data_IF_501721635576
#
_entry.id   IF_501721635576
#
_cell.length_a   1.000
_cell.length_b   1.000
_cell.length_c   1.000
_cell.angle_alpha   90.00
_cell.angle_beta   90.00
_cell.angle_gamma   90.00
#
_symmetry.space_group_name_H-M   'P 1'
#
loop_
_entity.id
_entity.type
_entity.pdbx_description
1 polymer ?
#
# COMPACT_ATOMS: atom_id res chain seq x y z
N UNK A 1 -4.30 0.10 49.79
CA UNK A 1 -6.10 0.70 50.16
C UNK A 1 -6.41 1.13 48.83
N UNK A 2 -7.11 -0.10 47.96
CA UNK A 2 -7.59 -0.38 46.91
C UNK A 2 -9.39 0.19 46.45
N UNK A 3 -9.60 0.84 46.16
CA UNK A 3 -10.82 1.61 45.87
C UNK A 3 -12.34 0.42 46.38
N UNK A 4 -11.92 -0.80 46.42
CA UNK A 4 -12.75 -1.45 46.84
C UNK A 4 -13.84 -1.27 48.49
N UNK A 5 -12.24 -0.36 49.20
CA UNK A 5 -12.87 -0.16 50.67
C UNK A 5 -13.60 1.14 50.91
N UNK A 6 -13.55 1.79 49.68
CA UNK A 6 -14.43 3.35 50.13
C UNK A 6 -15.90 2.94 50.00
N UNK A 7 -16.41 1.99 49.30
CA UNK A 7 -17.99 1.44 48.58
C UNK A 7 -18.44 0.98 49.54
N UNK A 8 -18.50 0.03 50.82
CA UNK A 8 -19.05 -0.06 51.73
C UNK A 8 -19.67 0.91 52.91
N UNK A 9 -18.70 1.62 53.05
CA UNK A 9 -19.71 2.31 54.62
C UNK A 9 -20.35 3.23 54.01
N UNK A 10 -20.75 4.13 52.63
CA UNK A 10 -21.86 5.42 52.56
C UNK A 10 -23.10 4.50 52.11
N UNK A 11 -22.74 3.32 51.85
CA UNK A 11 -24.29 2.45 51.68
C UNK A 11 -25.45 2.51 52.65
N UNK A 12 -24.69 2.38 54.29
CA UNK A 12 -25.48 1.87 55.22
C UNK A 12 -26.75 2.86 55.68
N UNK A 13 -26.76 4.57 55.09
CA UNK A 13 -27.59 4.98 55.86
C UNK A 13 -28.23 5.93 54.43
N UNK A 14 -28.35 5.31 53.52
CA UNK A 14 -29.36 5.89 52.76
C UNK A 14 -30.70 5.31 52.47
N UNK A 15 -31.76 6.29 52.35
CA UNK A 15 -33.13 5.74 52.41
C UNK A 15 -33.52 4.77 50.75
N UNK A 16 -34.15 3.71 50.98
CA UNK A 16 -34.18 2.67 50.05
C UNK A 16 -35.14 3.65 48.74
N UNK A 17 -36.00 4.73 48.90
CA UNK A 17 -36.55 5.28 47.99
C UNK A 17 -35.41 6.35 47.58
N UNK A 18 -34.63 6.49 47.80
CA UNK A 18 -33.07 7.85 47.44
C UNK A 18 -31.85 7.00 46.91
N UNK A 19 -32.08 5.19 47.46
CA UNK A 19 -31.03 4.53 46.45
C UNK A 19 -31.69 4.55 45.25
N UNK A 20 -33.22 4.00 44.96
CA UNK A 20 -34.01 4.00 43.71
C UNK A 20 -33.73 5.79 42.48
N UNK A 21 -33.91 6.33 43.47
CA UNK A 21 -33.91 7.91 42.54
C UNK A 21 -32.35 7.97 42.11
N UNK A 22 -31.79 7.79 42.89
CA UNK A 22 -30.44 7.92 42.75
C UNK A 22 -29.96 6.97 41.44
N UNK A 23 -30.48 5.89 41.18
CA UNK A 23 -30.08 4.29 40.59
C UNK A 23 -31.12 5.32 39.16
N UNK A 24 -31.74 5.59 39.21
CA UNK A 24 -32.59 6.16 38.16
C UNK A 24 -31.77 7.52 37.28
N UNK A 25 -31.68 8.16 37.91
CA UNK A 25 -31.16 9.35 37.59
C UNK A 25 -29.71 8.92 36.89
N UNK A 26 -28.57 8.02 37.50
CA UNK A 26 -27.66 7.72 36.83
C UNK A 26 -27.55 6.82 35.50
N UNK A 27 -28.88 6.34 35.49
CA UNK A 27 -29.10 4.97 34.05
C UNK A 27 -29.62 6.09 33.45
N UNK A 28 -30.29 7.38 33.37
CA UNK A 28 -30.85 8.13 32.40
C UNK A 28 -29.42 9.38 32.04
N UNK A 29 -28.45 9.13 32.80
CA UNK A 29 -26.86 9.84 32.53
C UNK A 29 -26.18 9.30 31.32
N UNK A 30 -26.46 8.05 31.10
CA UNK A 30 -25.74 7.09 30.12
C UNK A 30 -26.36 7.14 28.99
N UNK A 31 -26.94 8.24 28.23
CA UNK A 31 -27.30 8.05 26.72
C UNK A 31 -26.21 9.50 26.14
N UNK A 32 -24.44 8.93 26.93
CA UNK A 32 -23.70 9.10 25.21
C UNK A 32 -24.15 9.00 24.42
N UNK A 33 -24.82 9.33 23.75
CA UNK A 33 -25.40 9.28 21.83
C UNK A 33 -23.46 9.43 21.50
N UNK A 34 -23.29 8.02 21.18
CA UNK A 34 -22.23 8.03 20.46
C UNK A 34 -22.18 9.13 19.35
N UNK A 35 -21.66 10.38 19.28
CA UNK A 35 -21.54 10.92 18.17
C UNK A 35 -21.05 10.19 16.71
N UNK A 36 -21.66 9.62 15.99
CA UNK A 36 -21.23 9.13 15.12
C UNK A 36 -20.90 10.29 13.89
N UNK A 37 -19.87 10.98 14.26
CA UNK A 37 -18.99 11.79 13.05
C UNK A 37 -19.32 11.07 11.65
N UNK A 38 -20.00 10.97 10.61
CA UNK A 38 -20.19 10.57 9.61
C UNK A 38 -18.79 11.00 8.88
N UNK A 39 -17.87 10.23 8.77
CA UNK A 39 -16.47 11.27 8.31
C UNK A 39 -16.48 11.81 7.33
N UNK A 40 -16.12 13.36 7.44
CA UNK A 40 -16.30 14.86 6.75
C UNK A 40 -15.66 14.43 5.10
N UNK A 41 -16.19 14.80 4.39
CA UNK A 41 -15.25 14.07 2.67
C UNK A 41 -14.58 15.12 2.38
N UNK A 42 -12.95 14.50 2.33
CA UNK A 42 -11.80 16.01 2.10
C UNK A 42 -12.58 16.77 0.89
N UNK A 43 -11.71 18.24 1.04
CA UNK A 43 -11.66 19.24 0.55
C UNK A 43 -11.02 19.05 -0.87
N UNK A 44 -10.65 18.21 -1.23
CA UNK A 44 -9.69 17.45 -2.39
C UNK A 44 -10.60 16.69 -3.16
N UNK A 45 -11.39 16.16 -2.60
CA UNK A 45 -12.66 15.40 -3.43
C UNK A 45 -13.62 16.56 -3.92
N UNK A 46 -13.91 17.52 -3.31
CA UNK A 46 -14.74 18.45 -3.37
C UNK A 46 -14.28 19.14 -5.38
N UNK A 47 -12.68 19.59 -4.68
CA UNK A 47 -12.34 20.00 -5.97
C UNK A 47 -12.11 19.67 -7.03
N UNK A 48 -12.18 18.01 -6.85
CA UNK A 48 -11.85 16.92 -8.09
C UNK A 48 -13.11 17.05 -8.70
N UNK A 49 -14.03 17.39 -7.72
CA UNK A 49 -15.48 17.15 -8.44
C UNK A 49 -15.62 18.52 -9.35
N UNK A 50 -15.19 19.36 -8.96
CA UNK A 50 -15.32 21.23 -9.75
C UNK A 50 -14.60 20.70 -10.72
N UNK A 51 -13.29 20.42 -11.02
CA UNK A 51 -12.43 20.10 -12.29
C UNK A 51 -13.16 18.73 -13.18
N UNK A 52 -13.47 18.26 -12.60
CA UNK A 52 -14.48 16.76 -13.62
C UNK A 52 -15.51 17.61 -14.33
N UNK A 53 -16.61 18.32 -13.57
CA UNK A 53 -17.77 18.92 -14.05
C UNK A 53 -17.09 20.10 -15.12
N UNK A 54 -16.19 20.83 -14.81
CA UNK A 54 -15.54 21.98 -15.79
C UNK A 54 -14.73 21.09 -17.11
N UNK A 55 -14.34 19.73 -16.92
CA UNK A 55 -13.78 18.94 -17.93
C UNK A 55 -12.54 19.08 -18.08
N UNK A 56 -11.66 19.33 -16.72
CA UNK A 56 -10.24 19.48 -16.74
C UNK A 56 -9.92 18.21 -16.21
N UNK A 57 -10.35 17.40 -15.85
CA UNK A 57 -10.05 15.90 -15.61
C UNK A 57 -10.85 14.82 -16.16
N UNK A 58 -10.24 13.73 -16.25
CA UNK A 58 -11.23 12.89 -16.56
C UNK A 58 -11.84 12.39 -16.07
N UNK A 59 -12.91 11.12 -16.43
CA UNK A 59 -13.57 10.49 -15.34
C UNK A 59 -12.94 9.00 -14.73
N UNK A 60 -12.23 9.34 -15.19
CA UNK A 60 -11.23 8.07 -14.22
C UNK A 60 -10.36 8.95 -13.03
N UNK A 61 -10.11 9.93 -13.34
CA UNK A 61 -9.56 10.79 -12.42
C UNK A 61 -10.81 11.01 -11.13
N UNK A 62 -11.78 11.34 -11.33
CA UNK A 62 -13.21 11.59 -10.95
C UNK A 62 -13.25 10.19 -9.75
N UNK A 63 -13.18 8.96 -10.65
CA UNK A 63 -13.78 7.79 -10.21
C UNK A 63 -13.08 7.46 -8.73
N UNK A 64 -11.57 7.35 -9.17
CA UNK A 64 -10.28 7.18 -8.13
C UNK A 64 -10.60 8.37 -7.26
N UNK A 65 -11.52 9.14 -6.86
CA UNK A 65 -11.84 10.21 -5.51
C UNK A 65 -13.12 9.28 -4.93
N UNK A 66 -14.13 8.85 -6.03
CA UNK A 66 -15.64 8.46 -5.66
C UNK A 66 -14.59 6.42 -4.60
N UNK A 67 -13.66 5.77 -4.93
CA UNK A 67 -12.98 4.84 -4.98
C UNK A 67 -12.55 5.27 -3.83
N UNK A 68 -11.81 6.40 -3.42
CA UNK A 68 -10.95 6.39 -2.09
C UNK A 68 -12.68 6.50 -1.02
N UNK A 69 -13.63 7.39 -1.30
CA UNK A 69 -14.84 7.47 -0.41
C UNK A 69 -15.28 5.94 -0.17
N UNK A 70 -15.34 5.02 -1.03
CA UNK A 70 -16.12 3.99 -0.71
C UNK A 70 -14.82 2.77 0.13
N UNK A 71 -13.13 3.13 -0.17
CA UNK A 71 -12.53 2.18 0.57
C UNK A 71 -12.35 3.23 2.06
N UNK A 72 -12.44 4.37 2.42
CA UNK A 72 -12.49 4.91 3.49
C UNK A 72 -13.79 4.90 4.27
N UNK A 73 -14.33 4.11 3.72
CA UNK A 73 -16.00 3.57 4.69
C UNK A 73 -17.03 4.98 4.81
N UNK A 74 -16.69 6.27 4.71
CA UNK A 74 -17.25 7.61 4.08
C UNK A 74 -18.68 7.22 3.32
N UNK A 75 -18.51 6.67 1.70
CA UNK A 75 -19.45 6.01 1.30
C UNK A 75 -19.55 4.68 1.12
N UNK A 76 -20.62 4.48 1.16
CA UNK A 76 -21.16 2.59 1.58
C UNK A 76 -22.03 2.30 0.90
N UNK A 77 -21.42 1.12 0.05
CA UNK A 77 -22.31 0.85 -1.16
C UNK A 77 -23.23 -0.63 -0.68
N UNK A 78 -24.62 -0.67 -0.92
CA UNK A 78 -25.05 -1.38 0.34
C UNK A 78 -25.31 -2.86 -1.11
N UNK A 79 -24.97 -2.72 -2.51
CA UNK A 79 -25.33 -3.78 -3.36
C UNK A 79 -24.44 -3.35 -4.39
N UNK A 80 -23.78 -3.79 -5.44
CA UNK A 80 -23.83 -3.17 -7.04
C UNK A 80 -24.32 -4.35 -7.98
N UNK A 81 -24.98 -4.08 -9.00
CA UNK A 81 -25.59 -4.59 -10.50
C UNK A 81 -24.49 -4.98 -10.77
N UNK A 82 -23.95 -6.44 -11.12
CA UNK A 82 -23.20 -6.74 -12.04
C UNK A 82 -23.44 -5.87 -13.34
N UNK A 83 -22.56 -4.98 -14.40
CA UNK A 83 -22.72 -4.02 -15.17
C UNK A 83 -23.09 -4.75 -16.79
N UNK A 84 -24.54 -4.32 -16.66
CA UNK A 84 -24.91 -3.96 -18.17
C UNK A 84 -23.64 -3.47 -19.34
N UNK A 85 -23.25 -4.35 -20.22
CA UNK A 85 -22.23 -3.63 -21.19
C UNK A 85 -22.70 -2.36 -21.58
N UNK A 86 -22.01 -1.17 -20.93
CA UNK A 86 -21.68 0.23 -22.12
C UNK A 86 -20.58 0.38 -21.75
N UNK A 87 -19.62 0.46 -22.72
CA UNK A 87 -18.53 0.90 -22.89
C UNK A 87 -18.58 2.60 -23.17
N UNK A 88 -19.73 3.10 -22.91
CA UNK A 88 -19.82 4.47 -22.81
C UNK A 88 -19.12 5.04 -21.84
N UNK A 89 -18.24 6.22 -21.44
CA UNK A 89 -18.20 6.88 -20.22
C UNK A 89 -19.00 7.50 -19.68
N UNK A 90 -18.65 8.11 -18.48
CA UNK A 90 -20.19 8.80 -17.27
C UNK A 90 -20.83 9.79 -18.38
N UNK A 91 -21.86 9.24 -18.63
CA UNK A 91 -22.56 10.21 -18.97
C UNK A 91 -22.63 11.96 -19.00
N UNK A 92 -22.25 12.87 -19.75
CA UNK A 92 -22.08 13.82 -19.25
C UNK A 92 -23.09 14.73 -18.25
N UNK A 93 -24.53 14.31 -18.50
CA UNK A 93 -25.60 15.00 -17.88
C UNK A 93 -25.52 15.08 -15.80
N UNK A 94 -24.57 14.17 -15.57
CA UNK A 94 -24.11 13.51 -14.03
C UNK A 94 -23.08 14.46 -13.70
N UNK A 95 -22.16 15.35 -14.67
CA UNK A 95 -21.57 16.40 -14.34
C UNK A 95 -22.16 17.45 -13.63
N UNK A 96 -23.32 18.00 -14.08
CA UNK A 96 -23.98 18.38 -13.30
C UNK A 96 -23.94 18.16 -11.86
N UNK A 97 -24.12 17.11 -11.22
CA UNK A 97 -24.59 16.87 -9.72
C UNK A 97 -23.29 17.08 -9.41
N UNK A 98 -21.95 16.94 -9.60
CA UNK A 98 -20.57 17.48 -9.06
C UNK A 98 -20.38 19.18 -9.48
N UNK A 99 -20.97 19.78 -10.24
CA UNK A 99 -21.05 21.08 -10.47
C UNK A 99 -21.69 21.28 -9.28
N UNK A 100 -23.05 20.89 -9.20
CA UNK A 100 -23.64 21.65 -8.22
C UNK A 100 -23.44 21.34 -6.41
N UNK A 101 -22.75 20.30 -6.18
CA UNK A 101 -22.31 20.03 -4.60
C UNK A 101 -20.77 20.86 -4.85
N UNK A 102 -19.99 21.68 -5.76
CA UNK A 102 -18.87 21.85 -5.69
C UNK A 102 -19.35 23.31 -5.42
N UNK A 103 -20.01 23.94 -5.64
CA UNK A 103 -20.68 25.34 -5.64
C UNK A 103 -21.23 25.16 -4.72
N UNK A 104 -21.57 24.47 -3.30
CA UNK A 104 -22.24 24.23 -2.63
C UNK A 104 -24.51 24.59 -2.64
N UNK A 105 -24.65 24.19 -3.83
CA UNK A 105 -26.23 24.03 -4.09
C UNK A 105 -26.69 22.96 -3.68
N UNK A 106 -25.66 21.64 -4.06
CA UNK A 106 -26.30 20.62 -2.70
C UNK A 106 -25.25 20.33 -1.51
N UNK A 107 -25.59 19.68 -0.36
CA UNK A 107 -24.23 18.98 0.37
C UNK A 107 -23.82 17.91 0.11
N UNK A 108 -23.17 17.91 1.17
CA UNK A 108 -22.41 16.14 0.99
C UNK A 108 -23.03 14.82 1.09
N UNK A 109 -24.24 15.04 2.00
CA UNK A 109 -25.63 13.99 2.05
C UNK A 109 -25.87 13.92 0.65
N UNK A 110 -26.24 15.00 -0.05
CA UNK A 110 -27.28 15.06 -1.45
C UNK A 110 -26.46 13.77 -1.98
N UNK A 111 -24.71 14.57 -2.30
CA UNK A 111 -24.24 14.19 -3.35
C UNK A 111 -24.10 13.12 -3.06
N UNK A 112 -23.40 12.35 -2.10
CA UNK A 112 -23.14 11.06 -1.22
C UNK A 112 -24.03 9.94 -2.12
N UNK A 113 -25.00 10.24 -1.74
CA UNK A 113 -26.70 9.21 -2.28
C UNK A 113 -26.79 9.50 -3.56
N UNK A 114 -26.44 10.34 -4.16
CA UNK A 114 -26.65 10.42 -5.60
C UNK A 114 -25.22 9.40 -6.23
N UNK A 115 -24.73 9.73 -5.80
CA UNK A 115 -23.05 8.85 -6.00
C UNK A 115 -23.04 7.46 -5.95
N UNK A 116 -24.19 7.03 -5.05
CA UNK A 116 -24.24 5.67 -4.00
C UNK A 116 -25.46 5.01 -5.13
N UNK A 117 -26.18 5.55 -5.49
CA UNK A 117 -27.05 5.29 -6.49
C UNK A 117 -26.72 5.11 -7.82
N UNK A 118 -25.82 5.90 -8.21
CA UNK A 118 -24.95 5.85 -9.45
C UNK A 118 -24.25 4.47 -9.98
N UNK A 119 -23.57 4.26 -8.34
CA UNK A 119 -22.39 2.72 -8.36
C UNK A 119 -23.39 2.26 -8.64
N UNK A 120 -24.53 1.90 -7.57
CA UNK A 120 -25.48 0.74 -7.17
C UNK A 120 -26.15 0.30 -8.71
N UNK A 121 -26.66 1.16 -9.67
CA UNK A 121 -26.77 1.12 -11.11
C UNK A 121 -26.27 0.59 -11.51
N UNK A 122 -25.10 0.60 -11.82
CA UNK A 122 -23.79 0.55 -12.85
C UNK A 122 -23.67 1.36 -13.99
N UNK A 123 -23.75 2.49 -13.66
CA UNK A 123 -23.98 4.49 -14.29
C UNK A 123 -22.80 4.55 -13.98
N UNK A 124 -21.56 4.19 -13.15
CA UNK A 124 -20.56 4.79 -12.47
C UNK A 124 -20.24 3.56 -12.54
N UNK A 125 -19.18 3.23 -13.21
CA UNK A 125 -18.31 2.16 -12.75
C UNK A 125 -16.42 2.56 -11.91
N UNK A 126 -16.64 1.96 -10.55
CA UNK A 126 -15.95 2.23 -9.52
C UNK A 126 -14.49 1.06 -9.67
N UNK A 127 -13.58 0.88 -9.79
CA UNK A 127 -12.90 -0.36 -9.61
C UNK A 127 -12.14 -0.40 -7.88
N UNK A 128 -13.82 -1.05 -7.22
CA UNK A 128 -13.96 -0.79 -5.80
C UNK A 128 -12.33 -2.40 -5.44
N UNK A 129 -11.55 -1.97 -4.84
CA UNK A 129 -10.25 -2.09 -3.81
C UNK A 129 -11.37 -3.10 -2.87
N UNK A 130 -11.30 -4.62 -2.54
CA UNK A 130 -12.58 -4.97 -1.54
C UNK A 130 -11.30 -5.61 -0.81
N UNK A 131 -11.06 -4.84 0.83
CA UNK A 131 -11.01 -5.85 1.90
C UNK A 131 -11.85 -6.11 2.72
N UNK A 132 -11.42 -7.88 2.96
CA UNK A 132 -12.24 -7.98 4.47
C UNK A 132 -12.01 -7.50 5.43
N UNK A 133 -13.01 -7.27 5.49
CA UNK A 133 -13.42 -6.25 7.03
C UNK A 133 -13.18 -7.34 8.48
N UNK A 134 -13.66 -8.66 8.24
CA UNK A 134 -13.90 -9.28 9.35
C UNK A 134 -12.36 -10.06 9.98
N UNK A 135 -11.37 -9.80 9.29
CA UNK A 135 -10.01 -9.70 9.60
C UNK A 135 -9.77 -9.26 10.62
N UNK A 136 -10.37 -7.75 10.88
CA UNK A 136 -10.10 -7.11 12.07
C UNK A 136 -10.61 -7.52 13.51
N UNK A 137 -11.51 -8.38 13.41
CA UNK A 137 -12.28 -9.24 14.41
C UNK A 137 -10.55 -10.10 15.29
N UNK A 138 -10.24 -10.44 13.83
CA UNK A 138 -8.67 -11.15 15.02
C UNK A 138 -7.80 -10.51 14.88
N UNK A 139 -6.98 -9.56 14.40
CA UNK A 139 -6.23 -8.71 14.91
C UNK A 139 -6.09 -8.73 16.14
N UNK A 140 -4.33 -9.24 16.99
CA UNK A 140 -4.30 -9.05 18.66
C UNK A 140 -3.89 -7.41 18.69
N UNK A 141 -4.61 -7.15 19.63
CA UNK A 141 -3.97 -5.06 20.03
C UNK A 141 -4.58 -4.12 18.90
N UNK A 142 -5.77 -4.30 18.46
CA UNK A 142 -6.00 -3.62 17.50
C UNK A 142 -5.77 -2.42 17.59
N UNK A 143 -6.12 -1.73 18.98
CA UNK A 143 -5.81 -0.13 19.25
C UNK A 143 -4.35 0.47 19.45
N UNK A 144 -3.69 -1.06 18.93
CA UNK A 144 -2.31 0.04 18.80
C UNK A 144 -2.13 1.06 17.24
N UNK A 145 -3.08 -0.16 16.32
CA UNK A 145 -2.84 0.33 15.08
C UNK A 145 -3.70 1.55 14.68
N UNK A 146 -2.82 2.57 14.15
CA UNK A 146 -3.33 3.76 13.68
C UNK A 146 -3.45 4.07 12.25
N UNK A 147 -4.91 3.64 11.92
CA UNK A 147 -5.77 3.10 10.18
C UNK A 147 -5.64 5.16 9.57
N UNK A 148 -4.46 4.46 8.28
CA UNK A 148 -4.63 5.40 7.35
C UNK A 148 -5.31 5.56 6.05
N UNK A 149 -5.35 3.88 5.77
CA UNK A 149 -6.37 3.91 4.80
C UNK A 149 -7.17 2.27 5.06
N UNK A 150 -8.41 2.42 5.43
CA UNK A 150 -9.52 1.41 5.72
C UNK A 150 -8.99 -0.16 4.63
N UNK A 151 -9.02 0.58 3.37
CA UNK A 151 -8.64 -0.73 2.17
C UNK A 151 -7.83 0.17 1.39
N UNK A 152 -6.01 -0.54 1.03
CA UNK A 152 -5.63 -0.12 -0.21
C UNK A 152 -4.88 -1.10 -0.53
N UNK A 153 -4.50 -0.97 -1.98
CA UNK A 153 -3.69 -2.08 -2.45
C UNK A 153 -2.13 -1.25 -3.56
N UNK A 154 -1.41 -2.67 -2.78
CA UNK A 154 -0.11 -2.13 -3.69
C UNK A 154 0.69 -3.42 -3.98
N UNK A 155 1.63 -3.07 -4.89
CA UNK A 155 1.95 -3.88 -5.58
C UNK A 155 4.01 -3.49 -5.10
N UNK A 156 4.49 -4.75 -5.15
CA UNK A 156 6.26 -5.35 -4.39
C UNK A 156 6.24 -6.28 -4.78
N UNK A 157 7.57 -6.79 -4.30
CA UNK A 157 7.96 -7.92 -4.37
C UNK A 157 8.64 -8.00 -2.60
N UNK A 158 7.95 -9.90 -2.95
CA UNK A 158 8.33 -10.11 -1.36
C UNK A 158 10.01 -9.96 -0.92
N UNK A 159 10.73 -9.78 -0.12
CA UNK A 159 12.37 -10.13 0.37
C UNK A 159 12.05 -11.13 1.80
N UNK A 160 11.16 -11.07 2.30
CA UNK A 160 11.57 -11.63 3.57
C UNK A 160 9.90 -12.54 4.49
N UNK A 161 9.78 -13.59 4.85
CA UNK A 161 8.47 -13.91 5.65
C UNK A 161 8.93 -14.87 7.35
N UNK A 162 8.87 -14.38 7.90
CA UNK A 162 8.87 -14.87 8.97
C UNK A 162 7.16 -15.28 9.76
N UNK A 163 7.36 -16.66 10.76
CA UNK A 163 6.42 -16.83 11.13
C UNK A 163 6.86 -15.91 12.65
N UNK A 164 5.72 -15.22 13.19
CA UNK A 164 5.45 -14.13 14.53
C UNK A 164 5.11 -15.32 15.70
N UNK A 165 5.28 -15.19 17.01
CA UNK A 165 4.78 -15.85 18.46
C UNK A 165 3.19 -15.68 18.14
N UNK A 166 2.66 -14.44 17.72
CA UNK A 166 1.26 -14.29 17.70
C UNK A 166 0.37 -14.68 17.00
N UNK A 167 1.28 -16.17 16.15
CA UNK A 167 0.30 -16.53 14.88
C UNK A 167 0.32 -16.02 13.68
N UNK A 168 0.83 -14.77 13.42
CA UNK A 168 1.12 -14.22 12.14
C UNK A 168 2.25 -14.32 11.28
N UNK A 169 2.32 -13.84 10.00
CA UNK A 169 3.38 -13.88 9.15
C UNK A 169 3.89 -12.42 9.25
N UNK A 170 4.82 -12.21 9.83
CA UNK A 170 5.60 -10.73 9.36
C UNK A 170 6.26 -11.27 7.91
N UNK A 171 5.76 -10.21 6.97
CA UNK A 171 6.34 -10.32 5.77
C UNK A 171 6.64 -9.08 5.33
N UNK A 172 8.53 -8.39 5.02
CA UNK A 172 8.53 -7.68 4.32
C UNK A 172 8.27 -7.36 2.74
N UNK A 173 7.48 -6.56 2.35
CA UNK A 173 7.39 -6.40 0.90
C UNK A 173 8.43 -4.89 0.21
N UNK A 174 9.12 -4.99 -0.73
CA UNK A 174 9.70 -4.09 -1.27
C UNK A 174 8.50 -3.14 -1.74
N UNK A 175 8.48 -2.89 -2.00
CA UNK A 175 7.06 -1.82 -2.76
C UNK A 175 7.72 -1.16 -4.20
N UNK A 176 6.92 -1.42 -4.66
CA UNK A 176 6.84 -0.85 -6.32
C UNK A 176 7.17 1.01 -6.07
N UNK A 177 8.12 1.21 -6.73
CA UNK A 177 8.23 3.00 -6.54
C UNK A 177 7.41 4.03 -6.90
N UNK A 178 6.35 3.58 -7.37
CA UNK A 178 4.97 4.35 -6.75
C UNK A 178 4.28 4.34 -5.88
N UNK A 179 4.48 3.84 -5.07
CA UNK A 179 3.97 3.42 -3.64
C UNK A 179 5.13 3.52 -2.64
N UNK A 180 6.29 4.14 -2.66
CA UNK A 180 7.37 4.56 -1.92
C UNK A 180 6.91 5.74 -1.13
N UNK A 181 5.90 7.07 -1.06
CA UNK A 181 5.91 7.70 -0.18
C UNK A 181 4.89 6.46 0.93
N UNK A 182 4.39 5.10 0.92
CA UNK A 182 3.80 4.77 1.91
C UNK A 182 4.81 4.24 3.07
N UNK A 183 6.30 4.14 2.54
CA UNK A 183 7.27 4.07 3.77
C UNK A 183 7.70 5.08 4.40
N UNK A 184 7.95 4.72 5.90
CA UNK A 184 7.78 5.83 6.31
C UNK A 184 9.61 5.31 7.22
N UNK A 185 10.46 6.58 8.23
CA UNK A 185 11.20 6.30 8.77
C UNK A 185 11.68 4.92 9.55
N UNK A 186 10.66 4.41 9.92
CA UNK A 186 10.51 3.46 11.34
C UNK A 186 10.56 2.22 10.67
N UNK A 187 10.11 1.99 8.80
CA UNK A 187 10.38 1.00 7.98
C UNK A 187 11.77 1.37 7.50
N UNK A 188 12.17 1.98 6.99
CA UNK A 188 13.84 2.26 6.91
C UNK A 188 14.67 1.60 8.05
N UNK A 189 14.36 2.21 9.40
CA UNK A 189 15.08 2.20 10.48
C UNK A 189 15.47 0.12 10.60
N UNK A 190 14.28 -0.05 10.46
CA UNK A 190 14.09 -1.38 11.34
C UNK A 190 13.32 -2.78 10.44
N UNK A 191 12.74 -2.33 9.08
CA UNK A 191 12.05 -2.63 7.84
C UNK A 191 13.18 -2.82 6.57
N UNK A 192 13.74 -2.32 6.91
CA UNK A 192 14.98 -1.95 5.53
C UNK A 192 14.53 -1.39 4.27
N UNK A 193 13.71 -0.53 4.52
CA UNK A 193 12.83 0.55 4.02
C UNK A 193 11.32 -0.21 3.40
N UNK A 194 10.90 -1.81 3.49
CA UNK A 194 10.16 -2.51 3.14
C UNK A 194 8.67 -1.83 4.13
N UNK A 195 7.79 -2.01 3.39
CA UNK A 195 6.45 -1.64 4.13
C UNK A 195 6.44 -3.51 4.77
N UNK A 196 5.89 -3.66 6.01
CA UNK A 196 5.46 -4.64 6.41
C UNK A 196 3.96 -5.19 5.87
N UNK A 197 4.16 -6.02 5.87
CA UNK A 197 2.78 -7.32 5.65
C UNK A 197 2.44 -8.25 6.96
N UNK A 198 1.08 -8.14 7.57
CA UNK A 198 0.44 -9.35 8.48
C UNK A 198 -0.65 -9.81 7.95
N UNK A 199 -0.42 -11.18 7.37
CA UNK A 199 -1.38 -11.83 7.50
C UNK A 199 -1.86 -12.67 8.86
N UNK A 200 -2.76 -12.46 9.40
CA UNK A 200 -3.15 -12.72 10.92
C UNK A 200 -3.51 -14.51 11.16
N UNK A 201 -3.02 -15.44 12.30
CA UNK A 201 -3.20 -15.98 12.59
C UNK A 201 -3.62 -17.29 11.74
N UNK A 202 -2.31 -17.50 10.91
CA UNK A 202 -2.19 -18.69 10.37
C UNK A 202 -1.35 -19.24 10.46
N UNK A 203 -0.34 -19.15 11.77
CA UNK A 203 1.15 -20.32 12.42
C UNK A 203 0.47 -20.71 13.70
N UNK A 204 1.01 -21.64 14.52
CA UNK A 204 0.27 -22.19 16.35
C UNK A 204 1.37 -20.87 16.48
N UNK A 205 0.38 -20.64 17.72
CA UNK A 205 0.46 -19.94 18.50
C UNK A 205 0.82 -19.77 19.58
N UNK A 206 2.10 -19.01 19.26
CA UNK A 206 2.99 -19.38 21.18
C UNK A 206 3.03 -18.53 21.96
N UNK A 207 2.41 -17.24 22.16
CA UNK A 207 1.96 -16.01 22.96
C UNK A 207 1.04 -16.25 23.62
N UNK A 208 0.32 -16.46 24.07
CA UNK A 208 -0.44 -16.84 25.48
C UNK A 208 -1.51 -15.87 25.16
N UNK A 209 -1.24 -14.35 25.38
CA UNK A 209 -2.47 -13.60 25.17
C UNK A 209 -3.22 -13.33 24.06
N UNK A 210 -2.55 -13.32 22.48
CA UNK A 210 -2.86 -13.71 21.70
C UNK A 210 -3.93 -14.86 20.91
N UNK A 211 -3.86 -15.83 21.91
CA UNK A 211 -4.74 -17.29 21.42
C UNK A 211 -6.27 -16.71 21.47
N UNK A 212 -6.55 -15.27 22.28
CA UNK A 212 -7.66 -15.22 22.34
C UNK A 212 -8.13 -14.66 21.15
N UNK A 213 -7.47 -13.60 20.35
CA UNK A 213 -7.54 -13.07 18.94
C UNK A 213 -7.56 -14.06 17.92
N UNK A 214 -7.40 -15.55 17.79
CA UNK A 214 -6.97 -16.19 16.47
C UNK A 214 -8.10 -17.17 17.07
N UNK A 215 -8.88 -17.24 18.14
CA UNK A 215 -9.95 -18.18 18.62
C UNK A 215 -11.15 -19.05 17.84
N UNK A 216 -10.66 -20.07 17.01
CA UNK A 216 -11.66 -20.43 15.88
C UNK A 216 -11.41 -20.24 14.90
N UNK A 217 -10.29 -19.25 14.57
CA UNK A 217 -10.42 -18.33 13.01
C UNK A 217 -9.02 -19.35 12.58
N UNK A 218 -8.36 -19.38 11.29
CA UNK A 218 -7.19 -19.89 11.30
C UNK A 218 -7.41 -19.03 9.64
N UNK A 219 -6.47 -17.50 9.43
CA UNK A 219 -6.62 -17.07 8.00
C UNK A 219 -6.00 -18.44 6.90
N UNK A 220 -6.24 -18.33 5.62
CA UNK A 220 -5.74 -18.98 4.48
C UNK A 220 -5.35 -18.51 3.49
N UNK A 221 -4.50 -17.42 3.41
CA UNK A 221 -3.63 -16.30 2.43
C UNK A 221 -2.60 -17.39 1.75
N UNK A 222 -2.47 -17.64 1.01
CA UNK A 222 -1.44 -18.64 0.07
C UNK A 222 -0.41 -17.20 -0.18
N UNK A 223 0.99 -17.63 0.57
CA UNK A 223 1.73 -16.10 0.76
C UNK A 223 3.24 -17.08 -0.21
N UNK A 224 3.05 -16.30 -1.79
CA UNK A 224 3.87 -16.65 -2.67
C UNK A 224 5.57 -16.57 -2.29
N UNK A 225 6.16 -17.13 -2.47
CA UNK A 225 7.70 -17.20 -2.00
C UNK A 225 8.59 -15.82 -2.09
N UNK A 226 9.55 -15.95 -1.50
CA UNK A 226 10.53 -14.36 -1.49
C UNK A 226 10.82 -14.35 -3.18
N UNK A 227 11.15 -13.49 -3.49
CA UNK A 227 11.19 -13.34 -4.90
C UNK A 227 10.30 -13.11 -5.73
N UNK A 228 9.18 -13.42 -4.90
CA UNK A 228 7.78 -12.91 -6.01
C UNK A 228 7.41 -11.83 -6.06
N UNK A 229 7.00 -10.97 -7.29
CA UNK A 229 6.39 -9.96 -7.80
C UNK A 229 4.42 -10.26 -7.20
N UNK A 230 4.32 -9.29 -6.41
CA UNK A 230 2.58 -9.38 -6.00
C UNK A 230 1.93 -8.18 -5.81
N UNK A 231 0.59 -8.33 -5.79
CA UNK A 231 -0.40 -7.50 -5.34
C UNK A 231 -0.89 -7.69 -4.40
N UNK A 232 -1.05 -6.39 -3.34
CA UNK A 232 -1.17 -7.00 -2.01
C UNK A 232 -2.37 -6.16 -1.66
N UNK A 233 -3.73 -6.33 -0.86
CA UNK A 233 -4.84 -5.72 -1.06
C UNK A 233 -5.11 -6.24 0.90
N UNK A 234 -4.88 -4.73 1.25
CA UNK A 234 -5.14 -4.74 2.83
C UNK A 234 -5.47 -3.48 3.17
N UNK A 235 -5.69 -3.29 4.77
CA UNK A 235 -5.90 -1.82 5.48
C UNK A 235 -3.85 -2.00 5.63
N UNK A 236 -4.25 -0.27 5.74
CA UNK A 236 -2.71 0.87 5.61
C UNK A 236 -2.65 1.59 7.12
N UNK A 237 -1.66 1.03 7.61
CA UNK A 237 -1.87 1.41 8.92
C UNK A 237 0.14 1.51 9.32
N UNK A 238 -0.55 2.38 10.63
CA UNK A 238 1.12 2.40 11.27
C UNK A 238 0.78 2.11 12.49
N UNK A 239 1.36 0.90 12.88
CA UNK A 239 2.20 0.20 14.54
C UNK A 239 2.35 0.87 15.34
N UNK A 240 1.74 1.44 15.99
CA UNK A 240 2.42 2.39 17.13
C UNK A 240 3.18 1.94 18.23
N UNK A 241 2.95 0.86 18.71
CA UNK A 241 3.98 0.28 19.97
C UNK A 241 5.30 -0.23 18.99
N UNK A 242 5.24 -1.17 17.85
CA UNK A 242 6.57 -1.24 16.66
C UNK A 242 7.60 0.43 15.88
N UNK A 243 7.35 1.36 17.08
CA UNK A 243 8.42 2.55 16.51
C UNK A 243 7.00 3.35 15.17
N UNK A 244 5.99 3.14 15.07
CA UNK A 244 5.06 3.78 13.61
C UNK A 244 5.53 3.42 12.84
N UNK A 245 6.23 1.84 12.74
CA UNK A 245 6.49 1.88 11.16
C UNK A 245 5.19 1.47 10.63
N UNK A 246 5.09 1.44 9.26
CA UNK A 246 4.03 1.66 8.24
C UNK A 246 3.82 -0.29 7.68
N UNK A 247 2.44 -0.58 7.98
CA UNK A 247 2.17 -1.85 7.39
C UNK A 247 0.88 -2.02 6.11
N UNK A 248 0.49 -3.14 5.66
CA UNK A 248 -0.25 -3.43 5.19
C UNK A 248 -1.05 -4.62 6.09
N UNK A 249 -1.92 -4.48 7.06
CA UNK A 249 -2.41 -5.04 8.32
C UNK A 249 -3.71 -4.48 8.39
N UNK A 250 -4.77 -5.77 8.61
CA UNK A 250 -4.58 -6.96 7.96
C UNK A 250 -4.69 -6.86 6.59
N UNK A 251 -3.73 -7.98 6.00
CA UNK A 251 -3.57 -8.35 4.84
C UNK A 251 -4.73 -9.05 4.39
N UNK A 252 -5.74 -8.79 3.26
CA UNK A 252 -6.89 -9.17 2.81
C UNK A 252 -6.73 -10.45 1.46
N UNK A 253 -5.21 -10.09 0.91
CA UNK A 253 -5.08 -11.09 -0.55
C UNK A 253 -3.55 -10.36 -1.17
N UNK A 254 -3.08 -11.64 -1.37
CA UNK A 254 -1.87 -11.77 -2.06
C UNK A 254 -2.32 -12.12 -3.47
N UNK A 255 -1.85 -11.49 -4.51
CA UNK A 255 -1.89 -11.66 -5.93
C UNK A 255 -0.82 -12.27 -6.79
N UNK A 256 -0.18 -12.93 -7.18
CA UNK A 256 0.98 -13.17 -7.77
C UNK A 256 0.90 -12.42 -9.66
N UNK A 257 1.52 -11.47 -9.50
CA UNK A 257 1.79 -10.29 -11.02
C UNK A 257 2.35 -11.28 -11.75
N UNK A 258 1.82 -11.74 -12.98
CA UNK A 258 3.26 -12.54 -13.99
C UNK A 258 3.60 -11.60 -15.21
N UNK A 259 4.30 -11.54 -16.01
CA UNK A 259 5.11 -10.78 -16.58
C UNK A 259 4.44 -9.97 -18.00
N UNK A 260 3.19 -10.58 -18.49
CA UNK A 260 2.46 -10.48 -19.08
C UNK A 260 1.22 -9.44 -18.54
N UNK A 261 1.19 -9.04 -17.38
CA UNK A 261 -0.17 -7.93 -17.07
C UNK A 261 -1.19 -8.75 -16.64
N UNK A 262 -0.84 -9.89 -16.59
CA UNK A 262 -2.53 -10.94 -16.17
C UNK A 262 -1.79 -10.91 -14.78
N UNK A 263 -2.93 -10.66 -13.74
CA UNK A 263 -3.10 -10.94 -12.30
C UNK A 263 -3.74 -12.74 -12.70
N UNK A 264 -2.96 -13.84 -11.89
CA UNK A 264 -3.43 -15.02 -11.68
C UNK A 264 -4.07 -14.90 -10.12
N UNK A 265 -5.18 -14.64 -10.11
CA UNK A 265 -6.61 -15.01 -8.17
C UNK A 265 -6.44 -16.49 -8.57
N UNK A 266 -5.43 -16.35 -7.23
CA UNK A 266 -5.78 -17.94 -6.95
C UNK A 266 -7.06 -18.24 -6.21
N UNK A 267 -7.58 -19.31 -6.79
CA UNK A 267 -8.86 -18.84 -6.28
C UNK A 267 -9.29 -18.49 -4.79
N UNK A 268 -10.14 -18.30 -4.66
CA UNK A 268 -11.05 -18.83 -2.89
C UNK A 268 -11.48 -19.70 -3.03
N UNK A 269 -10.98 -20.90 -2.45
CA UNK A 269 -11.88 -21.77 -1.89
C UNK A 269 -11.80 -21.41 -0.44
N UNK A 270 -13.10 -20.91 0.32
CA UNK A 270 -12.52 -20.49 1.53
C UNK A 270 -12.43 -21.59 2.42
N UNK A 271 -12.37 -20.76 3.82
CA UNK A 271 -11.42 -21.44 5.03
C UNK A 271 -12.37 -22.94 4.97
N UNK A 272 -11.23 -23.76 5.06
CA UNK A 272 -11.18 -25.46 5.36
C UNK A 272 -10.54 -25.75 5.99
N UNK A 273 -10.90 -26.82 6.85
CA UNK A 273 -10.04 -27.36 7.99
C UNK A 273 -9.23 -28.47 7.63
N UNK A 274 -8.10 -28.36 7.88
CA UNK A 274 -7.12 -29.61 8.53
C UNK A 274 -6.11 -30.04 7.64
N UNK A 275 -4.65 -30.14 8.32
CA UNK A 275 -3.55 -31.08 8.39
C UNK A 275 -2.49 -31.42 7.64
N UNK A 276 -1.40 -31.27 7.77
CA UNK A 276 0.46 -31.80 7.00
C UNK A 276 0.37 -33.08 6.25
N UNK A 277 2.09 -33.58 5.71
CA UNK A 277 2.83 -32.51 4.85
C UNK A 277 3.79 -33.86 4.19
N UNK A 278 4.49 -32.61 3.25
CA UNK A 278 5.75 -33.41 2.38
C UNK A 278 6.51 -33.38 1.35
N UNK A 279 7.61 -32.60 1.25
CA UNK A 279 8.80 -32.57 0.13
C UNK A 279 8.96 -33.32 -1.19
N UNK A 280 10.02 -31.82 -1.94
CA UNK A 280 11.42 -32.28 -2.28
C UNK A 280 12.16 -31.09 -3.28
N UNK A 281 13.29 -30.70 -4.18
CA UNK A 281 14.26 -29.85 -4.76
C UNK A 281 15.28 -29.97 -5.94
N UNK A 282 15.56 -29.23 -6.58
CA UNK A 282 16.60 -29.32 -7.46
C UNK A 282 17.29 -27.88 -8.33
N UNK A 283 18.60 -27.75 -8.99
CA UNK A 283 19.58 -27.20 -8.94
C UNK A 283 19.69 -25.85 -10.10
N UNK A 284 19.84 -24.63 -9.94
CA UNK A 284 19.97 -23.43 -11.32
C UNK A 284 21.50 -22.52 -11.28
N UNK A 285 21.11 -22.00 -12.82
CA UNK A 285 22.51 -21.10 -12.95
C UNK A 285 22.25 -20.03 -12.36
N UNK A 286 23.21 -19.19 -11.72
CA UNK A 286 23.28 -17.95 -12.05
C UNK A 286 22.90 -16.45 -12.17
N UNK A 287 22.85 -15.64 -12.33
CA UNK A 287 22.28 -14.65 -12.86
C UNK A 287 22.84 -13.03 -12.15
N UNK A 288 23.50 -12.31 -13.58
CA UNK A 288 24.06 -10.78 -13.09
C UNK A 288 22.58 -9.95 -12.85
N UNK A 289 23.35 -9.75 -11.88
CA UNK A 289 22.43 -7.90 -11.21
C UNK A 289 23.42 -6.54 -10.99
N UNK A 290 22.50 -5.72 -11.47
CA UNK A 290 23.08 -4.01 -11.71
C UNK A 290 22.52 -3.48 -10.47
N UNK A 291 23.21 -3.08 -9.72
CA UNK A 291 22.79 -2.06 -8.43
C UNK A 291 23.62 -0.61 -9.33
N UNK A 292 22.77 1.11 -8.80
CA UNK A 292 23.27 1.93 -8.94
C UNK A 292 23.06 2.88 -7.59
N UNK A 293 24.44 3.59 -7.41
CA UNK A 293 24.54 4.29 -6.24
C UNK A 293 23.98 6.18 -6.91
N UNK A 294 23.08 6.37 -6.75
CA UNK A 294 22.82 7.62 -5.84
C UNK A 294 21.29 8.69 -6.31
N UNK A 295 20.69 9.61 -6.28
CA UNK A 295 20.03 10.62 -6.16
C UNK A 295 18.93 10.92 -7.12
N UNK A 296 18.00 11.44 -6.95
CA UNK A 296 16.71 11.27 -7.70
C UNK A 296 16.51 12.29 -8.28
N UNK A 297 17.58 13.43 -8.24
CA UNK A 297 17.68 14.97 -9.41
C UNK A 297 18.75 15.35 -9.13
N UNK A 298 19.01 15.70 -9.90
CA UNK A 298 20.32 16.79 -10.85
C UNK A 298 19.96 18.24 -11.15
N UNK A 299 20.82 19.30 -11.27
CA UNK A 299 20.56 20.80 -11.71
C UNK A 299 21.52 20.50 -12.69
N UNK A 300 21.11 20.81 -14.22
CA UNK A 300 21.30 21.05 -15.49
C UNK A 300 22.64 21.65 -15.26
N UNK A 301 24.33 21.54 -16.10
CA UNK A 301 25.05 22.43 -15.68
C UNK A 301 26.21 21.48 -14.81
N UNK A 302 25.51 20.66 -13.87
CA UNK A 302 26.27 19.88 -13.08
C UNK A 302 26.99 18.64 -13.36
N UNK A 303 27.94 18.33 -12.54
CA UNK A 303 28.27 16.85 -13.42
C UNK A 303 27.47 15.85 -12.19
N UNK A 304 27.02 14.82 -13.21
CA UNK A 304 26.59 13.69 -12.74
C UNK A 304 27.35 12.63 -12.38
N UNK A 305 27.82 11.65 -11.05
CA UNK A 305 28.41 10.56 -11.00
C UNK A 305 27.20 9.19 -10.76
N UNK A 306 28.00 8.26 -11.06
CA UNK A 306 27.30 7.23 -11.54
C UNK A 306 28.24 6.04 -11.09
N UNK A 307 28.07 4.89 -10.38
CA UNK A 307 28.61 3.47 -10.04
C UNK A 307 27.55 2.47 -10.62
N UNK A 308 27.74 1.44 -11.59
CA UNK A 308 27.21 0.24 -11.67
C UNK A 308 28.05 -0.48 -11.14
N UNK A 309 27.09 -1.23 -10.40
CA UNK A 309 27.65 -3.14 -9.46
C UNK A 309 26.88 -3.85 -9.93
N UNK A 310 28.10 -4.80 -10.57
CA UNK A 310 27.74 -6.12 -11.37
C UNK A 310 28.09 -7.19 -10.51
N UNK A 311 26.91 -7.98 -9.88
CA UNK A 311 26.68 -9.14 -8.66
C UNK A 311 26.03 -10.26 -9.58
N UNK A 312 26.63 -11.51 -8.66
CA UNK A 312 25.57 -12.68 -9.11
C UNK A 312 24.28 -13.52 -8.65
N UNK A 313 24.06 -12.12 -8.13
CA UNK A 313 22.88 -12.43 -6.59
C UNK A 313 23.53 -12.54 -5.34
N UNK A 314 24.40 -12.29 -5.19
CA UNK A 314 25.11 -12.82 -4.24
C UNK A 314 26.46 -11.86 -3.49
N UNK A 315 27.43 -12.13 -4.61
CA UNK A 315 28.61 -11.56 -4.75
C UNK A 315 29.07 -10.70 -5.57
N UNK A 316 29.70 -9.87 -5.65
CA UNK A 316 30.26 -8.97 -6.70
C UNK A 316 31.25 -9.67 -7.79
N UNK A 317 30.61 -9.44 -8.76
CA UNK A 317 31.65 -10.14 -10.12
C UNK A 317 32.32 -8.72 -10.69
N UNK A 318 33.61 -9.56 -11.07
CA UNK A 318 34.75 -8.39 -11.13
C UNK A 318 35.27 -8.92 -12.96
N UNK A 319 35.44 -8.10 -13.43
CA UNK A 319 36.03 -7.61 -15.20
C UNK A 319 35.01 -8.28 -15.77
N UNK A 320 33.35 -7.87 -15.59
CA UNK A 320 32.53 -8.07 -16.14
C UNK A 320 32.55 -6.58 -17.31
N UNK A 321 31.90 -7.05 -18.61
CA UNK A 321 32.29 -6.08 -19.37
C UNK A 321 30.85 -5.26 -19.18
N UNK A 322 30.71 -4.08 -18.87
CA UNK A 322 29.70 -3.09 -18.84
C UNK A 322 29.47 -2.15 -19.81
N UNK A 323 28.40 -1.98 -20.28
CA UNK A 323 28.04 -0.79 -21.62
C UNK A 323 26.97 0.02 -20.95
N UNK A 324 26.86 1.10 -20.67
CA UNK A 324 25.96 2.74 -20.33
C UNK A 324 25.28 3.15 -21.16
N UNK A 325 24.22 3.49 -21.58
CA UNK A 325 23.91 4.65 -22.88
C UNK A 325 22.51 5.24 -22.05
N UNK A 326 22.87 6.90 -22.05
CA UNK A 326 22.16 7.50 -21.33
C UNK A 326 21.45 8.18 -22.81
N UNK A 327 20.19 8.71 -22.27
CA UNK A 327 19.11 9.37 -23.51
C UNK A 327 18.64 10.03 -22.12
N UNK A 328 18.67 11.41 -23.25
CA UNK A 328 18.25 12.94 -22.47
C UNK A 328 16.73 13.20 -22.49
N UNK A 329 16.36 13.30 -21.70
CA UNK A 329 14.87 14.18 -21.55
C UNK A 329 14.65 15.07 -22.85
N UNK A 330 15.25 15.29 -23.97
CA UNK A 330 15.15 16.25 -25.10
C UNK A 330 14.68 14.58 -26.53
N UNK A 331 15.38 13.61 -25.94
CA UNK A 331 14.84 12.22 -27.17
C UNK A 331 15.44 11.95 -28.02
N UNK A 332 16.57 13.46 -28.32
CA UNK A 332 17.70 12.90 -29.84
C UNK A 332 19.23 13.37 -29.23
N UNK A 333 19.36 13.17 -27.74
CA UNK A 333 20.96 13.64 -27.24
C UNK A 333 20.88 12.45 -26.19
N UNK A 334 22.30 11.69 -26.65
CA UNK A 334 22.49 10.73 -26.18
C UNK A 334 24.17 10.81 -25.59
N UNK A 335 24.58 9.74 -24.79
CA UNK A 335 25.71 9.43 -24.49
C UNK A 335 26.27 8.20 -23.79
N UNK A 336 27.26 7.85 -24.13
CA UNK A 336 27.74 6.18 -23.98
C UNK A 336 29.35 5.92 -23.19
N UNK A 337 29.18 4.95 -22.23
CA UNK A 337 30.29 4.81 -21.92
C UNK A 337 30.56 3.29 -21.59
N UNK A 338 31.55 2.90 -21.78
CA UNK A 338 32.09 1.16 -21.95
C UNK A 338 33.10 0.89 -20.84
N UNK A 339 33.17 0.03 -20.05
CA UNK A 339 34.31 -0.69 -19.49
C UNK A 339 33.77 -2.05 -18.57
N UNK A 340 34.99 -2.14 -17.73
CA UNK A 340 35.13 -3.70 -17.16
C UNK A 340 34.79 -3.20 -15.60
N UNK A 341 33.95 -3.88 -14.41
CA UNK A 341 34.00 -3.88 -13.07
C UNK A 341 34.82 -4.05 -12.44
N UNK A 342 35.48 -3.76 -11.49
CA UNK A 342 36.70 -4.12 -10.92
C UNK A 342 36.23 -4.69 -9.74
N UNK A 343 37.32 -5.10 -8.57
CA UNK A 343 37.79 -6.19 -7.65
C UNK A 343 36.35 -6.67 -7.18
N UNK A 344 35.61 -5.47 -6.88
CA UNK A 344 33.91 -4.92 -5.79
C UNK A 344 33.27 -5.33 -6.78
N UNK A 345 33.48 -5.10 -7.92
CA UNK A 345 32.24 -5.64 -8.91
C UNK A 345 31.35 -4.40 -9.45
N UNK A 346 32.68 -3.18 -9.24
CA UNK A 346 31.68 -1.81 -9.45
C UNK A 346 32.33 -1.18 -11.07
N UNK A 347 31.67 -0.38 -11.81
CA UNK A 347 32.45 0.74 -13.23
C UNK A 347 31.66 1.71 -12.31
N UNK A 348 32.83 3.05 -12.22
CA UNK A 348 32.31 4.04 -12.19
C UNK A 348 32.57 4.99 -13.43
N UNK A 349 31.53 5.95 -13.53
CA UNK A 349 31.67 6.70 -14.65
C UNK A 349 30.85 8.13 -14.64
N UNK A 350 31.08 9.26 -14.66
CA UNK A 350 30.67 10.46 -14.45
C UNK A 350 30.74 11.05 -15.93
N UNK A 351 29.88 12.16 -15.87
CA UNK A 351 30.06 13.47 -17.03
C UNK A 351 28.74 14.52 -16.38
N UNK A 352 29.87 15.88 -17.44
CA UNK A 352 28.67 17.06 -17.00
C UNK A 352 27.81 17.14 -18.13
N UNK A 353 26.61 17.14 -17.14
CA UNK A 353 25.29 17.81 -17.70
C UNK A 353 25.35 18.85 -18.52
N UNK A 354 25.14 18.99 -19.93
CA UNK A 354 25.19 20.63 -20.25
C UNK A 354 24.33 21.56 -19.58
N UNK A 355 24.46 22.75 -19.23
CA UNK A 355 24.06 24.20 -18.58
C UNK A 355 22.53 24.60 -19.84
N UNK A 356 22.90 24.14 -20.99
CA UNK A 356 21.61 24.48 -21.67
C UNK A 356 20.55 23.01 -21.73
N UNK A 357 20.56 21.81 -21.45
CA UNK A 357 20.41 20.74 -21.41
C UNK A 357 18.58 20.88 -20.70
N UNK A 358 17.81 20.14 -21.56
CA UNK A 358 16.66 20.15 -21.56
C UNK A 358 16.03 19.77 -20.14
N UNK A 359 15.35 20.14 -18.86
CA UNK A 359 15.08 19.56 -18.07
C UNK A 359 13.62 18.42 -18.37
N UNK A 360 14.06 17.52 -17.35
CA UNK A 360 12.69 16.75 -17.33
C UNK A 360 13.73 15.28 -17.01
N UNK A 361 12.99 14.24 -17.34
CA UNK A 361 13.43 12.71 -17.15
C UNK A 361 14.22 12.29 -18.01
N UNK A 362 15.51 11.98 -17.60
CA UNK A 362 16.66 11.19 -18.57
C UNK A 362 16.76 9.61 -18.23
N UNK A 363 16.95 8.81 -19.19
CA UNK A 363 17.04 7.38 -19.19
C UNK A 363 17.81 7.27 -19.00
N UNK A 364 18.45 5.92 -18.82
CA UNK A 364 19.75 5.15 -18.82
C UNK A 364 19.77 3.96 -18.90
N UNK A 365 20.40 3.19 -19.90
CA UNK A 365 20.22 1.74 -19.87
C UNK A 365 21.71 1.54 -19.79
N UNK A 366 22.03 -0.07 -18.84
CA UNK A 366 22.93 -0.67 -18.80
C UNK A 366 22.69 -1.65 -19.46
N UNK A 367 23.93 -2.17 -19.91
CA UNK A 367 24.09 -3.79 -20.33
C UNK A 367 25.68 -4.39 -18.93
N UNK A 368 24.91 -5.38 -18.74
CA UNK A 368 26.66 -6.15 -17.94
C UNK A 368 26.26 -7.55 -18.76
N UNK A 369 27.52 -8.00 -19.00
CA UNK A 369 27.92 -9.01 -19.12
C UNK A 369 28.84 -9.87 -18.96
N UNK A 370 28.80 -11.33 -18.40
CA UNK A 370 30.50 -12.07 -18.22
C UNK A 370 29.84 -13.73 -18.74
N UNK A 371 31.20 -14.13 -18.75
CA UNK A 371 30.77 -16.04 -19.62
C UNK A 371 30.90 -16.88 -18.55
N UNK A 372 29.47 -17.58 -18.61
CA UNK A 372 29.25 -18.57 -17.39
C UNK A 372 27.69 -17.89 -16.88
N UNK A 373 27.58 -16.44 -17.28
CA UNK A 373 26.36 -16.03 -16.40
C UNK A 373 25.14 -15.37 -17.55
N UNK A 374 24.07 -15.46 -17.16
CA UNK A 374 23.52 -15.32 -18.32
C UNK A 374 23.39 -13.06 -18.05
N UNK A 375 23.69 -12.41 -19.47
CA UNK A 375 23.51 -11.29 -19.62
C UNK A 375 22.75 -10.47 -18.95
N UNK A 376 22.88 -9.50 -18.37
CA UNK A 376 21.88 -8.65 -17.68
C UNK A 376 21.98 -7.12 -18.43
N UNK A 377 20.36 -6.50 -18.00
CA UNK A 377 20.18 -5.39 -18.54
C UNK A 377 19.06 -4.47 -17.59
N UNK A 378 18.93 -3.55 -17.16
CA UNK A 378 18.46 -2.86 -16.72
C UNK A 378 18.61 -0.91 -16.97
N UNK A 379 17.27 -0.50 -17.06
CA UNK A 379 16.75 0.98 -17.32
C UNK A 379 16.14 1.93 -15.85
N UNK A 380 17.17 2.63 -15.73
CA UNK A 380 16.48 3.73 -14.66
C UNK A 380 16.59 4.91 -15.25
N UNK A 381 15.71 6.09 -14.44
CA UNK A 381 15.58 7.33 -14.66
C UNK A 381 15.72 7.97 -13.55
N UNK A 382 16.17 9.51 -14.03
CA UNK A 382 16.79 10.19 -13.01
C UNK A 382 16.27 11.61 -13.31
N UNK A 383 15.66 12.67 -12.64
CA UNK A 383 15.21 13.59 -12.94
C UNK A 383 16.21 14.85 -12.92
N UNK A 384 16.70 15.55 -14.34
CA UNK A 384 17.26 17.13 -14.92
C UNK A 384 16.48 17.87 -14.64
N UNK A 385 16.68 18.91 -13.56
CA UNK A 385 16.08 20.42 -12.98
C UNK A 385 16.29 21.37 -13.85
N UNK A 386 16.07 22.57 -14.02
CA UNK A 386 16.84 23.70 -13.92
C UNK A 386 18.21 24.15 -12.92
N UNK A 387 18.96 24.75 -13.49
CA UNK A 387 19.82 25.43 -12.92
C UNK A 387 19.17 26.54 -11.75
N UNK A 388 19.85 26.62 -10.53
CA UNK A 388 19.00 27.30 -9.47
C UNK A 388 20.01 28.40 -9.77
#
# INVERSE_FOLDING_TARGET
>A
MSLLELDCKLARNLNPSLILVISLVILVSLSASAMTQTPSIPAWIKNNAKWWSEGQIKDSDFTKGIQYLINQGIMKISEAKPSSSQSQGIPSWIKNNAKWWSEGQIDDSEFVKGIQYLVSNGVIVVETVQCDQILWEHVYHPQRLNIIDLCTQVTGTIENIRAEKDGDYHIRLALDPKYHDMINQANVDQQHGDIVLETICQNPIEQVDAVASCQDFIDNIDIPPVGTHVKVTGSYVFDLEHSSWAEIHPVSSIEVILQNGTTISASNTGATVQNNPASKQNSTIGTLHIDLAEQDYIARGSIQSMTVEVTDGTNPVSDAPVSVHVIYASGNTTKDFTGTTDSDGAFELSWKIGGNSKPGTFEVDIDASKEGFSPAHQTFWFEVVPAS
#
